data_IF_249532264707
#
_entry.id   IF_249532264707
#
_cell.length_a   1.000
_cell.length_b   1.000
_cell.length_c   1.000
_cell.angle_alpha   90.00
_cell.angle_beta   90.00
_cell.angle_gamma   90.00
#
_symmetry.space_group_name_H-M   'P 1'
#
loop_
_entity.id
_entity.type
_entity.pdbx_description
1 polymer ?
#
# COMPACT_ATOMS: atom_id res chain seq x y z
N UNK A 1 33.08 19.65 -20.64
CA UNK A 1 32.17 19.46 -20.48
C UNK A 1 31.19 20.89 -20.42
N UNK A 2 29.73 20.97 -21.22
CA UNK A 2 29.25 21.35 -22.22
C UNK A 2 28.59 22.86 -21.44
N UNK A 3 29.14 23.46 -21.13
CA UNK A 3 28.93 25.10 -20.93
C UNK A 3 27.79 26.29 -21.67
N UNK A 4 27.83 25.38 -23.26
CA UNK A 4 26.77 25.76 -24.35
C UNK A 4 25.59 25.66 -23.98
N UNK A 5 24.43 24.52 -23.57
CA UNK A 5 23.57 23.96 -22.93
C UNK A 5 22.74 24.95 -22.25
N UNK A 6 23.51 25.34 -21.31
CA UNK A 6 22.60 26.28 -20.31
C UNK A 6 22.47 27.79 -20.46
N UNK A 7 22.90 28.32 -21.37
CA UNK A 7 23.16 29.55 -21.68
C UNK A 7 21.99 29.93 -23.12
N UNK A 8 21.74 28.21 -23.87
CA UNK A 8 20.83 28.47 -25.07
C UNK A 8 19.68 28.47 -24.41
N UNK A 9 19.33 27.31 -23.26
CA UNK A 9 17.88 27.34 -22.71
C UNK A 9 18.01 28.95 -22.18
N UNK A 10 18.39 29.56 -21.60
CA UNK A 10 18.35 31.07 -21.08
C UNK A 10 18.04 32.15 -22.01
N UNK A 11 18.59 31.81 -23.42
CA UNK A 11 17.83 32.36 -24.24
C UNK A 11 16.88 32.63 -24.88
N UNK A 12 16.17 31.10 -25.02
CA UNK A 12 14.93 30.27 -25.01
C UNK A 12 13.97 30.84 -24.24
N UNK A 13 14.25 31.20 -22.96
CA UNK A 13 13.35 31.40 -22.17
C UNK A 13 13.27 33.08 -22.56
N UNK A 14 13.78 33.90 -22.91
CA UNK A 14 13.55 34.96 -23.37
C UNK A 14 12.71 35.09 -24.52
N UNK A 15 12.56 34.22 -25.20
CA UNK A 15 11.42 34.07 -26.45
C UNK A 15 10.02 33.64 -26.12
N UNK A 16 9.88 32.61 -25.02
CA UNK A 16 8.81 32.41 -24.80
C UNK A 16 7.55 33.77 -24.32
N UNK A 17 6.44 33.66 -24.99
CA UNK A 17 5.32 34.26 -24.92
C UNK A 17 5.12 34.81 -22.97
N UNK A 18 5.14 36.08 -22.54
CA UNK A 18 4.49 36.18 -21.37
C UNK A 18 3.54 35.20 -20.79
N UNK A 19 2.31 35.04 -21.51
CA UNK A 19 1.26 34.01 -21.38
C UNK A 19 1.82 32.88 -21.17
N UNK A 20 2.39 32.67 -21.96
CA UNK A 20 3.25 30.78 -21.71
C UNK A 20 4.17 30.58 -20.84
N UNK A 21 4.86 31.89 -20.65
CA UNK A 21 6.13 31.84 -19.22
C UNK A 21 5.30 32.05 -17.84
N UNK A 22 4.18 32.52 -17.93
CA UNK A 22 3.13 32.32 -16.77
C UNK A 22 2.49 30.79 -16.53
N UNK A 23 1.88 30.52 -17.47
CA UNK A 23 1.55 29.33 -17.39
C UNK A 23 2.20 28.05 -17.06
N UNK A 24 3.79 28.12 -17.46
CA UNK A 24 4.84 27.25 -17.38
C UNK A 24 4.92 27.70 -15.70
N UNK A 25 5.31 28.98 -15.17
CA UNK A 25 5.74 29.31 -13.67
C UNK A 25 4.61 28.69 -12.91
N UNK A 26 3.09 28.54 -12.95
CA UNK A 26 2.16 28.24 -11.94
C UNK A 26 2.42 26.73 -12.50
N UNK A 27 2.47 26.08 -13.56
CA UNK A 27 2.49 24.56 -13.71
C UNK A 27 3.44 23.97 -12.64
N UNK A 28 4.51 24.99 -12.72
CA UNK A 28 6.24 24.20 -12.06
C UNK A 28 5.45 24.54 -10.36
N UNK A 29 4.60 25.46 -10.20
CA UNK A 29 4.36 25.26 -8.60
C UNK A 29 3.14 24.49 -8.12
N UNK A 30 2.11 24.43 -9.40
CA UNK A 30 1.06 23.10 -9.04
C UNK A 30 1.60 21.94 -8.63
N UNK A 31 2.64 21.48 -9.33
CA UNK A 31 3.14 20.11 -9.57
C UNK A 31 3.58 19.49 -8.27
N UNK A 32 4.22 20.09 -7.54
CA UNK A 32 5.12 19.50 -6.37
C UNK A 32 3.69 19.35 -5.38
N UNK A 33 3.03 20.05 -5.35
CA UNK A 33 1.45 19.89 -4.53
C UNK A 33 0.95 18.72 -5.24
N UNK A 34 0.90 18.66 -6.18
CA UNK A 34 0.07 17.36 -7.34
C UNK A 34 0.59 15.87 -7.08
N UNK A 35 2.28 16.17 -6.72
CA UNK A 35 3.18 14.89 -6.31
C UNK A 35 2.84 14.53 -5.25
N UNK A 36 2.93 15.68 -4.10
CA UNK A 36 2.87 15.42 -2.88
C UNK A 36 1.30 14.30 -2.46
N UNK A 37 0.24 15.24 -3.21
CA UNK A 37 -0.89 14.51 -3.02
C UNK A 37 -1.16 13.28 -3.60
N UNK A 38 -0.67 12.61 -4.45
CA UNK A 38 -0.16 11.63 -5.23
C UNK A 38 0.44 10.41 -4.48
N UNK A 39 1.45 10.95 -3.64
CA UNK A 39 2.07 10.26 -2.61
C UNK A 39 1.19 10.05 -1.48
N UNK A 40 0.97 10.83 -0.92
CA UNK A 40 -0.04 10.42 0.28
C UNK A 40 -1.12 9.66 -0.02
N UNK A 41 -2.00 9.75 -1.41
CA UNK A 41 -3.50 8.98 -1.80
C UNK A 41 -2.55 7.38 -2.02
N UNK A 42 -1.37 7.11 -2.79
CA UNK A 42 -1.09 5.94 -2.38
C UNK A 42 -0.68 5.85 -1.28
N UNK A 43 0.19 6.01 -0.20
CA UNK A 43 0.74 5.42 1.17
C UNK A 43 -0.39 5.31 1.76
N UNK A 44 -1.50 6.10 1.79
CA UNK A 44 -2.76 5.36 2.41
C UNK A 44 -3.44 4.67 1.93
N UNK A 45 -3.27 4.27 0.44
CA UNK A 45 -4.28 2.95 0.07
C UNK A 45 -3.77 1.56 0.07
N UNK A 46 -2.01 1.98 0.61
CA UNK A 46 -1.42 0.64 1.09
C UNK A 46 -1.62 0.38 2.25
N UNK A 47 -1.71 1.43 3.59
CA UNK A 47 -1.55 1.20 4.67
C UNK A 47 -3.15 0.48 5.09
N UNK A 48 -4.45 1.00 4.08
CA UNK A 48 -5.24 0.63 4.35
C UNK A 48 -5.79 -0.94 3.86
N UNK A 49 -4.74 -1.32 2.57
CA UNK A 49 -4.57 -2.54 1.87
C UNK A 49 -3.97 -3.36 3.21
N UNK A 50 -3.10 -3.09 3.65
CA UNK A 50 -2.81 -3.99 4.76
C UNK A 50 -3.53 -3.94 5.64
N UNK A 51 -3.88 -3.06 6.36
CA UNK A 51 -4.85 -3.40 7.60
C UNK A 51 -5.65 -4.02 7.52
N UNK A 52 -6.62 -4.30 6.01
CA UNK A 52 -7.82 -5.16 5.87
C UNK A 52 -6.87 -6.35 5.81
N UNK A 53 -5.61 -6.87 4.85
CA UNK A 53 -5.35 -8.20 5.26
C UNK A 53 -4.54 -8.76 6.54
N UNK A 54 -4.20 -7.58 7.43
CA UNK A 54 -4.35 -8.27 8.89
C UNK A 54 -5.03 -8.74 9.77
N UNK A 55 -6.26 -8.09 9.29
CA UNK A 55 -7.35 -7.99 10.08
C UNK A 55 -8.41 -9.45 9.41
N UNK A 56 -8.19 -9.73 8.13
CA UNK A 56 -8.50 -10.42 7.65
C UNK A 56 -7.79 -11.80 8.14
N UNK A 57 -6.66 -11.87 7.96
CA UNK A 57 -5.73 -12.53 8.65
C UNK A 57 -6.16 -13.50 10.67
N UNK A 58 -6.43 -12.18 11.27
CA UNK A 58 -6.68 -12.42 12.53
C UNK A 58 -7.96 -12.78 12.64
N UNK A 59 -9.08 -12.45 11.95
CA UNK A 59 -10.21 -12.81 12.20
C UNK A 59 -10.14 -13.98 11.62
N UNK A 60 -9.51 -14.77 10.62
CA UNK A 60 -9.51 -16.49 10.64
C UNK A 60 -8.81 -17.33 11.68
N UNK A 61 -8.13 -16.55 12.05
CA UNK A 61 -7.40 -16.87 13.56
C UNK A 61 -8.19 -17.45 14.66
N UNK A 62 -8.87 -16.22 15.03
CA UNK A 62 -9.98 -16.06 15.63
C UNK A 62 -11.00 -17.65 15.52
N UNK A 63 -11.40 -17.56 14.54
CA UNK A 63 -12.25 -18.65 13.74
C UNK A 63 -11.94 -19.76 13.90
N UNK A 64 -10.40 -20.16 13.44
CA UNK A 64 -9.71 -21.53 13.58
C UNK A 64 -9.46 -21.85 14.91
N UNK A 65 -9.32 -20.53 15.99
CA UNK A 65 -9.31 -21.29 17.51
C UNK A 65 -10.63 -21.87 17.94
N UNK A 66 -11.59 -20.82 17.64
CA UNK A 66 -13.21 -21.13 18.12
C UNK A 66 -13.54 -22.46 17.65
N UNK A 67 -13.46 -22.97 16.11
CA UNK A 67 -13.45 -24.16 15.94
C UNK A 67 -12.81 -25.35 16.55
N UNK A 68 -11.61 -25.22 16.71
CA UNK A 68 -10.33 -26.48 17.67
C UNK A 68 -11.10 -26.15 18.85
N UNK A 69 -11.63 -25.09 19.87
CA UNK A 69 -12.56 -25.38 20.70
C UNK A 69 -13.33 -25.91 21.09
N UNK A 70 -14.44 -26.14 19.83
CA UNK A 70 -15.96 -26.64 19.54
C UNK A 70 -15.45 -27.81 18.96
N UNK A 71 -14.47 -28.64 19.27
CA UNK A 71 -14.18 -29.97 18.26
C UNK A 71 -14.12 -30.14 17.06
N UNK A 72 -14.71 -29.36 16.36
CA UNK A 72 -14.82 -29.31 14.54
C UNK A 72 -13.27 -29.96 13.70
N UNK A 73 -14.03 -30.89 13.11
CA UNK A 73 -13.06 -31.52 12.04
C UNK A 73 -12.34 -30.39 11.64
N UNK A 74 -10.59 -30.93 11.53
CA UNK A 74 -9.95 -30.24 10.75
C UNK A 74 -10.01 -30.06 9.41
N UNK A 75 -10.77 -30.94 8.44
CA UNK A 75 -11.50 -30.51 7.40
C UNK A 75 -12.30 -29.36 6.87
N UNK A 76 -13.17 -28.79 7.76
CA UNK A 76 -14.42 -27.97 8.15
C UNK A 76 -13.41 -26.51 8.51
N UNK A 77 -12.56 -26.67 9.39
CA UNK A 77 -11.44 -25.55 9.74
C UNK A 77 -11.04 -25.47 8.61
N UNK A 78 -10.25 -26.31 7.82
CA UNK A 78 -9.23 -25.74 6.39
C UNK A 78 -10.31 -24.97 6.16
N UNK A 79 -11.60 -25.36 5.27
CA UNK A 79 -12.72 -24.78 4.57
C UNK A 79 -12.99 -23.28 4.97
N UNK A 80 -12.73 -23.54 5.90
CA UNK A 80 -13.87 -21.86 6.72
C UNK A 80 -12.57 -21.15 6.98
N UNK A 81 -11.25 -21.60 6.92
CA UNK A 81 -10.41 -20.66 7.57
C UNK A 81 -9.36 -20.23 6.12
N UNK A 82 -9.34 -21.09 5.30
CA UNK A 82 -8.02 -21.94 4.21
C UNK A 82 -6.83 -21.76 4.59
N UNK A 83 -6.97 -21.79 6.01
CA UNK A 83 -5.41 -22.61 6.69
C UNK A 83 -5.12 -23.84 5.83
N UNK A 84 -3.44 -24.23 6.09
CA UNK A 84 -2.82 -25.56 6.13
C UNK A 84 -2.80 -26.11 7.37
N UNK A 85 -3.36 -27.75 6.74
CA UNK A 85 -3.41 -28.82 7.92
C UNK A 85 -2.13 -28.17 9.51
N UNK A 86 -0.71 -28.09 8.82
CA UNK A 86 0.17 -27.54 9.60
C UNK A 86 -0.29 -26.91 10.88
N UNK A 87 -0.81 -25.52 9.97
CA UNK A 87 -1.00 -24.09 10.56
C UNK A 87 -2.43 -24.44 12.04
N UNK A 88 -2.98 -25.38 11.07
CA UNK A 88 -3.87 -25.68 12.73
C UNK A 88 -3.91 -26.45 13.77
N UNK A 89 -3.03 -27.72 13.04
CA UNK A 89 -2.52 -28.18 14.20
C UNK A 89 -1.31 -27.49 15.29
N UNK A 90 -0.38 -26.34 14.48
CA UNK A 90 0.21 -25.31 15.44
C UNK A 90 -0.55 -24.87 16.45
N UNK A 91 -2.07 -24.75 15.96
CA UNK A 91 -2.73 -23.54 16.80
C UNK A 91 -3.31 -24.39 17.79
N UNK A 92 -3.75 -25.84 17.54
CA UNK A 92 -4.19 -26.67 18.55
C UNK A 92 -3.03 -26.85 19.90
N UNK A 93 -1.81 -27.21 19.35
CA UNK A 93 -0.69 -27.45 20.39
C UNK A 93 -0.92 -26.20 21.22
N UNK A 94 -0.79 -25.05 20.70
CA UNK A 94 -0.48 -23.98 21.54
C UNK A 94 -1.75 -23.76 22.52
N UNK A 95 -2.86 -24.48 22.17
CA UNK A 95 -4.03 -24.50 23.40
C UNK A 95 -4.23 -25.47 24.42
N UNK A 96 -3.32 -26.26 24.03
CA UNK A 96 -3.52 -27.52 24.66
C UNK A 96 -1.72 -27.08 25.81
N UNK A 97 -0.98 -25.94 25.62
CA UNK A 97 0.20 -26.06 26.16
C UNK A 97 -0.38 -24.75 27.47
N UNK A 98 -1.13 -24.31 27.25
CA UNK A 98 -2.11 -23.40 28.47
C UNK A 98 -2.69 -23.66 29.36
#
# INVERSE_FOLDING_TARGET
MNNKNTQQTSDDWKKIDPIVKERILQLSREKPILDEVVVKKDAYAVGYREGMELGKEEARKYIAINMIKKEASDDLIMKATNFPFEKIQQLRRQLTHK
#
